data_IF_812523666074
#
_entry.id   IF_812523666074
#
_cell.length_a   1.000
_cell.length_b   1.000
_cell.length_c   1.000
_cell.angle_alpha   90.00
_cell.angle_beta   90.00
_cell.angle_gamma   90.00
#
_symmetry.space_group_name_H-M   'P 1'
#
loop_
_entity.id
_entity.type
_entity.pdbx_description
1 polymer ?
#
# COMPACT_ATOMS: atom_id res chain seq x y z
N UNK A 1 -36.84 -0.34 -27.57
CA UNK A 1 -36.29 0.43 -26.27
C UNK A 1 -35.45 0.02 -25.06
N UNK A 2 -34.03 0.27 -25.58
CA UNK A 2 -33.04 -0.26 -24.36
C UNK A 2 -33.20 0.53 -23.07
N UNK A 3 -33.10 0.02 -21.66
CA UNK A 3 -33.38 0.48 -20.58
C UNK A 3 -31.85 1.14 -19.97
N UNK A 4 -31.02 1.64 -20.79
CA UNK A 4 -30.10 2.54 -20.21
C UNK A 4 -29.35 2.06 -19.30
N UNK A 5 -29.42 0.97 -19.14
CA UNK A 5 -28.74 0.71 -17.58
C UNK A 5 -27.13 0.45 -18.14
N UNK A 6 -26.54 1.31 -17.72
CA UNK A 6 -24.73 1.23 -17.77
C UNK A 6 -24.37 0.15 -17.23
N UNK A 7 -24.57 -1.46 -17.95
CA UNK A 7 -23.88 -2.08 -17.97
C UNK A 7 -22.35 -2.50 -17.82
N UNK A 8 -21.92 -1.57 -18.59
CA UNK A 8 -20.45 -1.49 -18.43
C UNK A 8 -20.11 -2.19 -17.11
N UNK A 9 -19.96 -3.18 -16.77
CA UNK A 9 -18.80 -3.86 -15.81
C UNK A 9 -17.93 -3.06 -15.87
N UNK A 10 -17.86 -2.12 -14.73
CA UNK A 10 -16.87 -1.33 -14.60
C UNK A 10 -15.83 -1.54 -14.90
N UNK A 11 -14.70 -1.40 -15.92
CA UNK A 11 -13.85 -1.76 -16.52
C UNK A 11 -12.90 -2.54 -15.17
N UNK A 12 -12.63 -3.35 -15.31
CA UNK A 12 -11.93 -4.04 -14.81
C UNK A 12 -10.38 -3.61 -14.45
N UNK A 13 -10.79 -2.43 -14.13
CA UNK A 13 -9.42 -1.17 -14.23
C UNK A 13 -8.85 -1.91 -13.33
N UNK A 14 -7.57 -2.38 -13.34
CA UNK A 14 -7.16 -2.86 -12.57
C UNK A 14 -6.65 -2.18 -11.14
N UNK A 15 -7.55 -2.99 -10.20
CA UNK A 15 -7.64 -2.66 -9.09
C UNK A 15 -6.24 -2.35 -8.52
N UNK A 16 -5.71 -1.20 -8.21
CA UNK A 16 -4.23 -1.09 -8.28
C UNK A 16 -4.20 -1.51 -6.49
N UNK A 17 -2.61 -2.11 -6.46
CA UNK A 17 -2.67 -2.91 -5.15
C UNK A 17 -2.27 -1.11 -4.36
N UNK A 18 -2.53 -1.15 -2.46
CA UNK A 18 -3.01 -0.53 -1.68
C UNK A 18 -2.11 -0.48 -0.81
N UNK A 19 -1.63 0.91 -0.30
CA UNK A 19 -1.41 1.06 1.16
C UNK A 19 -1.69 1.42 2.12
N UNK A 20 -1.86 1.24 3.10
CA UNK A 20 -2.47 1.74 4.73
C UNK A 20 -1.67 2.42 5.30
N UNK A 21 -2.60 2.94 6.41
CA UNK A 21 -1.74 3.61 7.49
C UNK A 21 -2.36 3.05 8.37
N UNK A 22 -1.79 2.54 9.39
CA UNK A 22 -2.82 1.90 10.74
C UNK A 22 -2.35 2.99 11.72
N UNK A 23 -3.62 3.61 11.91
CA UNK A 23 -3.16 5.12 13.31
C UNK A 23 -2.84 4.38 15.04
N UNK A 24 -3.02 3.33 14.98
CA UNK A 24 -2.24 2.75 16.11
C UNK A 24 -1.11 2.60 16.01
N UNK A 25 -0.72 1.59 15.16
CA UNK A 25 0.70 1.68 15.21
C UNK A 25 1.68 2.27 14.95
N UNK A 26 1.40 3.00 13.76
CA UNK A 26 2.04 4.09 13.26
C UNK A 26 3.00 3.82 11.90
N UNK A 27 2.37 2.82 11.48
CA UNK A 27 3.50 2.58 10.05
C UNK A 27 2.39 2.71 8.64
N UNK A 28 3.12 2.27 7.69
CA UNK A 28 3.03 2.45 6.76
C UNK A 28 2.54 0.71 6.35
N UNK A 29 1.62 0.31 5.53
CA UNK A 29 1.51 -1.35 5.23
C UNK A 29 1.06 -1.14 4.07
N UNK A 30 2.07 -2.23 3.02
CA UNK A 30 2.04 -2.33 1.60
C UNK A 30 1.34 -3.64 1.49
N UNK A 31 -0.25 -3.71 1.18
CA UNK A 31 -0.95 -4.77 0.89
C UNK A 31 -0.86 -5.44 -0.50
N UNK A 32 -0.50 -6.11 -0.66
CA UNK A 32 -0.93 -6.94 -2.05
C UNK A 32 -1.64 -7.94 -2.41
N UNK A 33 -2.12 -8.61 -3.75
CA UNK A 33 -3.22 -9.33 -3.74
C UNK A 33 -3.14 -10.50 -4.55
N UNK A 34 -2.70 -11.57 -4.49
CA UNK A 34 -2.59 -13.06 -5.15
C UNK A 34 -3.28 -13.85 -5.46
N UNK A 35 -3.57 -13.88 -6.51
CA UNK A 35 -4.95 -15.38 -6.42
C UNK A 35 -3.61 -17.03 -6.56
N UNK A 36 -3.98 -17.37 -5.54
CA UNK A 36 -3.36 -18.86 -5.32
C UNK A 36 -3.85 -19.82 -6.14
N UNK A 37 -2.99 -21.02 -6.93
CA UNK A 37 -3.02 -21.89 -7.43
C UNK A 37 -4.62 -22.56 -7.42
N UNK A 38 -5.24 -22.43 -6.39
CA UNK A 38 -6.16 -22.69 -5.68
C UNK A 38 -7.88 -21.64 -6.50
N UNK A 39 -7.46 -20.75 -6.98
CA UNK A 39 -7.99 -19.64 -7.20
C UNK A 39 -8.99 -18.87 -5.39
N UNK A 40 -8.11 -19.34 -4.44
CA UNK A 40 -8.47 -18.09 -3.23
C UNK A 40 -7.48 -17.17 -3.32
N UNK A 41 -8.03 -15.73 -2.94
CA UNK A 41 -7.19 -14.69 -3.12
C UNK A 41 -6.19 -14.92 -1.52
N UNK A 42 -4.96 -14.19 -1.68
CA UNK A 42 -3.99 -14.28 -0.26
C UNK A 42 -3.73 -12.55 -0.42
N UNK A 43 -3.74 -12.33 0.83
CA UNK A 43 -3.38 -11.21 1.16
C UNK A 43 -1.92 -11.46 1.41
N UNK A 44 -0.88 -10.37 1.26
CA UNK A 44 0.65 -10.54 1.36
C UNK A 44 0.62 -8.81 2.03
N UNK A 45 0.68 -8.81 3.98
CA UNK A 45 0.77 -7.16 4.04
C UNK A 45 2.57 -7.27 4.32
N UNK A 46 3.08 -5.94 3.97
CA UNK A 46 4.06 -5.85 4.98
C UNK A 46 4.30 -4.87 5.37
N UNK A 47 5.17 -4.39 6.53
CA UNK A 47 5.70 -3.07 6.76
C UNK A 47 6.40 -2.49 6.21
N UNK A 48 6.01 -0.79 6.24
CA UNK A 48 7.02 -0.09 5.37
C UNK A 48 7.80 0.81 6.41
N UNK A 49 9.13 0.71 6.20
CA UNK A 49 9.97 1.47 7.56
C UNK A 49 9.91 3.14 7.39
N UNK A 50 9.79 3.57 8.08
CA UNK A 50 10.26 4.85 7.82
C UNK A 50 11.42 5.83 8.38
N UNK A 51 12.12 6.46 7.42
CA UNK A 51 11.49 7.42 6.64
C UNK A 51 11.09 6.36 5.16
N UNK A 52 10.21 7.29 4.59
CA UNK A 52 9.99 6.76 3.78
C UNK A 52 9.23 7.81 2.27
N UNK A 53 9.67 7.83 0.87
CA UNK A 53 9.63 9.35 0.29
C UNK A 53 8.53 8.28 -0.92
N UNK A 54 7.83 8.74 -1.60
CA UNK A 54 7.18 8.47 -2.62
C UNK A 54 6.33 9.74 -3.64
N UNK A 55 6.21 9.92 -4.63
CA UNK A 55 5.12 10.59 -5.32
C UNK A 55 3.80 10.55 -5.37
N UNK A 56 3.31 11.98 -5.05
CA UNK A 56 1.86 11.43 -4.67
C UNK A 56 1.06 12.63 -5.74
N UNK A 57 0.02 11.93 -5.63
CA UNK A 57 -0.97 12.57 -7.50
C UNK A 57 -1.99 13.61 -6.58
N UNK A 58 -1.40 14.34 -6.42
CA UNK A 58 -2.60 15.65 -5.51
C UNK A 58 -3.12 16.14 -6.31
N UNK A 59 -2.52 16.64 -7.78
CA UNK A 59 -3.78 17.22 -8.32
C UNK A 59 -5.09 16.04 -8.95
N UNK A 60 -4.98 14.34 -8.74
CA UNK A 60 -5.75 13.94 -9.30
C UNK A 60 -6.44 13.42 -7.45
N UNK A 61 -6.56 13.95 -6.61
CA UNK A 61 -6.89 13.49 -5.32
C UNK A 61 -8.21 13.90 -5.12
N UNK A 62 -8.83 12.55 -4.49
CA UNK A 62 -10.29 12.66 -4.45
C UNK A 62 -10.82 12.83 -2.73
N UNK A 63 -11.68 12.88 -2.76
CA UNK A 63 -12.50 13.39 -1.50
C UNK A 63 -14.02 13.38 -1.72
N UNK A 64 -14.39 12.77 -0.37
CA UNK A 64 -15.89 12.15 -0.30
C UNK A 64 -15.99 11.20 1.00
N UNK A 65 -17.02 10.35 0.57
CA UNK A 65 -17.19 9.62 1.56
C UNK A 65 -16.89 8.00 1.36
N UNK A 66 -16.39 7.08 2.38
CA UNK A 66 -16.43 5.67 1.91
C UNK A 66 -17.12 4.98 3.53
N UNK A 67 -17.56 3.75 2.20
CA UNK A 67 -18.52 2.77 3.63
C UNK A 67 -17.49 1.19 3.69
N UNK A 68 -17.80 0.46 4.37
CA UNK A 68 -17.30 -0.59 4.52
C UNK A 68 -18.57 -1.74 4.80
N UNK A 69 -19.73 -1.28 5.14
CA UNK A 69 -21.16 -1.67 5.23
C UNK A 69 -21.34 -3.22 4.79
N UNK A 70 -21.25 -3.27 3.47
CA UNK A 70 -21.47 -4.28 2.60
C UNK A 70 -19.78 -5.38 2.41
N UNK A 71 -19.04 -5.11 3.56
CA UNK A 71 -18.05 -5.76 3.40
C UNK A 71 -16.95 -5.48 2.42
N UNK A 72 -17.21 -4.95 1.23
CA UNK A 72 -16.22 -4.17 0.40
C UNK A 72 -16.23 -2.37 -0.04
N UNK A 73 -15.20 -1.47 0.15
CA UNK A 73 -14.91 -0.56 0.25
C UNK A 73 -16.02 0.23 -1.16
N UNK A 74 -16.88 0.91 -0.48
CA UNK A 74 -18.00 1.82 -1.46
C UNK A 74 -17.46 3.61 -1.36
N UNK A 75 -16.74 4.22 -2.09
CA UNK A 75 -16.67 5.24 -2.46
C UNK A 75 -17.78 6.45 -3.32
N UNK A 76 -17.65 7.33 -2.44
CA UNK A 76 -18.71 8.18 -3.29
C UNK A 76 -17.59 9.83 -3.07
N UNK A 77 -17.01 9.03 -4.37
CA UNK A 77 -15.53 10.49 -4.00
C UNK A 77 -15.63 11.62 -5.52
N UNK A 78 -15.56 12.32 -5.20
CA UNK A 78 -14.84 13.49 -7.10
C UNK A 78 -13.73 14.04 -6.68
N UNK A 79 -12.88 14.43 -7.32
CA UNK A 79 -11.80 14.78 -7.56
C UNK A 79 -11.71 16.58 -6.96
N UNK A 80 -10.91 16.62 -6.63
CA UNK A 80 -10.33 18.27 -5.40
C UNK A 80 -10.31 19.34 -6.84
N UNK A 81 -9.33 18.94 -7.38
CA UNK A 81 -9.31 19.80 -8.55
C UNK A 81 -10.60 20.47 -9.36
N UNK A 82 -11.58 19.44 -9.42
CA UNK A 82 -12.82 19.50 -10.40
C UNK A 82 -13.62 21.08 -9.87
N UNK A 83 -13.26 21.29 -8.46
CA UNK A 83 -13.91 22.50 -8.28
C UNK A 83 -15.53 21.62 -7.34
N UNK A 84 -15.84 20.93 -7.64
CA UNK A 84 -17.24 20.28 -7.45
C UNK A 84 -17.32 20.02 -6.12
N UNK A 85 -18.13 20.60 -5.71
CA UNK A 85 -18.34 20.22 -4.26
C UNK A 85 -18.45 18.75 -3.83
N UNK A 86 -18.15 18.38 -2.36
CA UNK A 86 -18.29 17.57 -1.90
C UNK A 86 -19.77 16.64 -1.90
N UNK A 87 -19.80 15.67 -2.52
CA UNK A 87 -21.54 14.93 -2.59
C UNK A 87 -21.96 15.06 -1.22
N UNK A 88 -22.85 14.64 -1.13
CA UNK A 88 -23.98 14.54 0.12
C UNK A 88 -23.69 13.52 0.46
N UNK A 89 -23.60 13.48 1.93
CA UNK A 89 -23.30 12.18 2.97
C UNK A 89 -24.48 10.70 2.61
N UNK A 90 -24.18 9.77 2.04
CA UNK A 90 -25.18 8.98 1.62
C UNK A 90 -25.36 7.81 2.97
N UNK A 91 -25.25 8.07 3.60
CA UNK A 91 -25.69 7.29 4.89
C UNK A 91 -24.64 7.29 6.53
N UNK A 92 -25.39 6.85 7.03
CA UNK A 92 -24.98 7.30 8.40
C UNK A 92 -23.38 6.37 8.40
N UNK A 93 -22.99 5.64 8.15
CA UNK A 93 -22.41 4.28 8.18
C UNK A 93 -21.44 5.16 6.88
N UNK A 94 -21.16 6.15 5.92
CA UNK A 94 -20.26 6.62 5.84
C UNK A 94 -19.55 7.48 6.32
N UNK A 95 -18.01 7.43 6.26
CA UNK A 95 -17.14 8.07 6.80
C UNK A 95 -16.39 8.96 5.78
N UNK A 96 -16.22 10.23 6.30
CA UNK A 96 -15.16 10.93 5.32
C UNK A 96 -14.25 10.29 5.15
N UNK A 97 -13.99 10.56 3.37
CA UNK A 97 -12.64 10.44 2.99
C UNK A 97 -11.38 10.85 2.49
N UNK A 98 -10.56 10.71 1.84
CA UNK A 98 -9.78 10.79 0.52
C UNK A 98 -9.21 9.42 0.09
N UNK A 99 -8.95 9.94 -1.76
CA UNK A 99 -8.12 8.74 -2.31
C UNK A 99 -7.21 9.16 -3.07
N UNK A 100 -6.14 9.33 -2.80
CA UNK A 100 -4.79 9.26 -3.69
C UNK A 100 -4.28 8.06 -4.15
N UNK A 101 -3.33 8.37 -5.36
CA UNK A 101 -2.51 7.51 -6.28
C UNK A 101 -0.77 8.11 -5.52
N UNK A 102 -0.04 6.62 -5.17
CA UNK A 102 1.35 7.27 -4.55
C UNK A 102 1.60 6.22 -5.35
N UNK A 103 3.26 6.58 -5.57
CA UNK A 103 4.31 5.45 -6.31
C UNK A 103 5.79 5.92 -5.84
N UNK A 104 6.40 5.16 -6.23
CA UNK A 104 7.95 5.16 -5.92
C UNK A 104 8.33 3.70 -6.53
N UNK A 105 9.83 3.98 -7.12
CA UNK A 105 10.21 2.75 -7.54
C UNK A 105 10.50 1.27 -6.84
N UNK A 106 10.57 1.28 -5.64
CA UNK A 106 10.29 0.26 -4.25
C UNK A 106 8.91 0.12 -4.04
N UNK A 107 7.91 1.23 -4.00
CA UNK A 107 6.31 0.48 -3.57
C UNK A 107 5.46 0.27 -5.51
N UNK A 108 5.93 0.56 -6.63
CA UNK A 108 5.43 0.44 -7.43
C UNK A 108 3.97 1.61 -7.37
N UNK A 109 3.07 1.45 -8.36
CA UNK A 109 1.99 2.59 -8.37
C UNK A 109 0.63 1.91 -7.39
N UNK A 110 0.49 2.55 -6.46
CA UNK A 110 -0.36 2.13 -5.58
C UNK A 110 -1.35 3.16 -5.22
N UNK A 111 -2.67 2.42 -4.17
CA UNK A 111 -3.69 3.96 -4.19
C UNK A 111 -3.62 3.58 -2.31
N UNK A 112 -3.49 4.73 -1.94
CA UNK A 112 -3.27 5.44 -0.43
C UNK A 112 -5.18 5.79 -0.41
N UNK A 113 -6.13 5.21 0.55
CA UNK A 113 -6.63 5.93 0.82
C UNK A 113 -7.21 5.79 2.65
N UNK A 114 -7.44 7.01 3.45
CA UNK A 114 -8.21 7.16 4.57
C UNK A 114 -9.21 7.77 5.10
N UNK A 115 -9.87 7.45 5.92
CA UNK A 115 -10.85 7.90 7.13
C UNK A 115 -10.90 8.71 8.17
N UNK A 116 -9.97 8.53 8.79
CA UNK A 116 -9.46 8.77 10.24
C UNK A 116 -9.18 10.37 10.11
N UNK A 117 -10.11 11.29 11.00
CA UNK A 117 -9.79 12.35 11.34
C UNK A 117 -8.69 12.76 11.28
N UNK A 118 -7.90 12.74 12.08
CA UNK A 118 -6.25 12.93 11.88
C UNK A 118 -5.81 12.60 11.27
N UNK A 119 -5.60 11.63 10.19
CA UNK A 119 -4.94 11.08 9.01
C UNK A 119 -5.59 12.68 8.36
N UNK A 120 -6.97 12.96 8.12
CA UNK A 120 -7.26 13.72 7.34
C UNK A 120 -7.04 15.30 7.25
N UNK A 121 -6.91 15.12 8.83
CA UNK A 121 -6.02 16.73 9.01
C UNK A 121 -4.97 16.93 8.50
N UNK A 122 -4.11 15.84 8.94
CA UNK A 122 -2.46 15.73 7.94
C UNK A 122 -2.99 16.01 6.82
N UNK A 123 -3.26 15.15 5.98
CA UNK A 123 -3.80 15.06 4.82
C UNK A 123 -3.89 16.46 4.89
N UNK A 124 -4.75 17.48 4.89
CA UNK A 124 -5.67 18.89 4.37
C UNK A 124 -4.43 19.88 4.68
N UNK A 125 -3.38 19.61 5.88
CA UNK A 125 -2.34 20.23 5.78
C UNK A 125 -1.03 20.16 4.62
N UNK A 126 -1.19 18.80 4.62
CA UNK A 126 -0.13 18.47 3.11
C UNK A 126 -0.76 18.90 2.09
N UNK A 127 -1.91 18.81 1.43
CA UNK A 127 -2.17 19.50 0.29
C UNK A 127 -2.55 21.24 0.51
N UNK A 128 -2.62 21.39 1.07
CA UNK A 128 -2.08 23.34 2.02
C UNK A 128 -0.66 23.59 1.19
N UNK A 129 0.20 22.83 1.44
CA UNK A 129 1.24 22.96 0.96
C UNK A 129 1.48 22.72 -0.39
N UNK A 130 0.80 21.69 -0.68
CA UNK A 130 0.91 21.44 -2.31
C UNK A 130 0.33 22.72 -2.93
N UNK A 131 -1.02 23.54 -2.78
CA UNK A 131 -1.70 24.26 -3.15
C UNK A 131 -0.38 25.58 -2.89
N UNK A 132 0.06 25.47 -2.14
CA UNK A 132 0.67 27.14 -2.37
C UNK A 132 2.38 26.68 -3.27
N UNK A 133 2.74 25.75 -3.12
CA UNK A 133 4.03 25.34 -3.81
C UNK A 133 3.52 24.90 -5.43
N UNK A 134 2.73 24.18 -5.76
CA UNK A 134 2.36 23.69 -6.99
C UNK A 134 2.49 24.48 -8.43
N UNK A 135 1.98 26.54 -7.99
CA UNK A 135 1.96 27.44 -9.06
C UNK A 135 3.48 27.27 -9.63
N UNK A 136 4.28 27.38 -8.81
CA UNK A 136 5.98 27.67 -9.23
C UNK A 136 6.28 26.26 -9.65
N UNK A 137 5.78 25.07 -9.82
CA UNK A 137 5.76 23.59 -10.19
C UNK A 137 4.94 23.01 -11.13
N UNK A 138 4.60 23.44 -12.33
CA UNK A 138 3.60 23.49 -13.43
C UNK A 138 4.09 22.40 -13.90
N UNK A 139 2.92 20.86 -13.79
CA UNK A 139 3.18 19.89 -14.44
C UNK A 139 4.25 18.68 -13.67
N UNK A 140 4.52 19.39 -12.38
CA UNK A 140 5.09 18.42 -11.64
C UNK A 140 4.58 17.50 -10.83
N UNK A 141 4.93 16.26 -10.17
CA UNK A 141 4.66 15.62 -9.11
C UNK A 141 5.23 15.77 -7.86
N UNK A 142 4.70 16.04 -6.97
CA UNK A 142 5.21 16.67 -5.70
C UNK A 142 5.72 14.94 -4.82
N UNK A 143 6.81 15.19 -4.69
CA UNK A 143 7.23 13.51 -4.11
C UNK A 143 6.81 14.11 -2.33
N UNK A 144 6.85 13.42 -1.91
CA UNK A 144 6.05 13.17 0.04
C UNK A 144 7.26 12.25 0.17
N UNK A 145 7.74 12.90 1.32
CA UNK A 145 8.20 12.02 2.51
C UNK A 145 7.60 11.94 3.83
N UNK A 146 7.45 10.56 3.92
CA UNK A 146 6.60 10.65 5.85
C UNK A 146 8.06 10.17 6.83
N UNK A 147 8.33 11.49 7.26
CA UNK A 147 9.48 11.69 8.25
C UNK A 147 9.06 10.86 9.37
N UNK A 148 8.16 10.17 9.95
CA UNK A 148 7.88 10.17 11.37
C UNK A 148 6.45 9.87 11.44
N UNK A 149 6.52 9.02 12.87
CA UNK A 149 4.76 8.94 13.08
C UNK A 149 4.66 9.93 14.74
N UNK A 150 3.88 10.70 14.66
CA UNK A 150 3.76 11.36 15.70
C UNK A 150 2.16 10.94 16.60
N UNK A 151 2.19 10.92 18.21
CA UNK A 151 1.19 10.32 19.06
C UNK A 151 0.47 11.55 19.37
N UNK A 152 -1.13 11.69 18.88
CA UNK A 152 -1.84 12.45 19.38
C UNK A 152 -2.69 11.96 20.00
N UNK A 153 -3.05 12.77 20.85
CA UNK A 153 -4.36 12.09 22.12
C UNK A 153 -5.18 12.81 21.93
N UNK A 154 -6.67 11.83 22.43
CA UNK A 154 -7.76 12.46 22.04
C UNK A 154 -8.41 12.12 22.88
N UNK A 155 -9.39 12.95 23.69
CA UNK A 155 -9.79 12.87 24.96
C UNK A 155 -11.72 12.66 24.06
N UNK A 156 -11.91 10.84 24.73
CA UNK A 156 -13.28 10.85 24.44
C UNK A 156 -13.94 10.51 25.50
N UNK A 157 -15.88 10.04 25.67
CA UNK A 157 -16.30 9.87 26.71
C UNK A 157 -15.73 8.63 26.93
N UNK A 158 -15.10 7.57 26.38
CA UNK A 158 -14.62 6.29 26.93
C UNK A 158 -13.38 6.84 27.49
N UNK A 159 -12.23 7.62 27.77
CA UNK A 159 -11.15 7.99 27.87
C UNK A 159 -10.40 8.90 26.94
N UNK A 160 -8.92 8.66 27.29
CA UNK A 160 -7.86 9.27 26.37
C UNK A 160 -7.77 8.12 25.68
N UNK A 161 -7.68 8.24 24.15
CA UNK A 161 -7.31 8.10 22.97
C UNK A 161 -6.00 8.18 22.53
N UNK A 162 -5.25 7.22 21.96
CA UNK A 162 -4.00 7.86 21.41
C UNK A 162 -3.94 7.12 19.71
N UNK A 163 -3.77 8.21 19.27
CA UNK A 163 -3.45 7.50 17.59
C UNK A 163 -2.51 8.29 17.25
N UNK A 164 -1.42 7.73 16.17
CA UNK A 164 -0.82 8.14 15.83
C UNK A 164 -0.82 8.72 14.09
N UNK A 165 -0.09 10.01 13.67
CA UNK A 165 -1.06 10.54 12.58
C UNK A 165 1.07 10.44 11.90
N UNK A 166 0.75 10.43 10.27
CA UNK A 166 2.15 10.62 9.67
C UNK A 166 2.31 12.13 9.91
N UNK A 167 3.67 11.90 9.92
CA UNK A 167 4.57 13.10 9.84
C UNK A 167 5.24 13.91 8.25
N UNK A 168 4.67 14.07 7.64
CA UNK A 168 4.87 14.32 6.00
C UNK A 168 5.56 15.22 5.50
N UNK A 169 5.73 15.74 4.51
CA UNK A 169 5.95 17.00 3.84
C UNK A 169 6.53 16.78 2.62
N UNK A 170 5.95 17.87 1.45
CA UNK A 170 6.39 17.78 0.24
C UNK A 170 7.79 17.88 0.45
N UNK A 171 8.90 17.34 -0.13
CA UNK A 171 10.58 17.75 -0.11
C UNK A 171 11.21 17.88 -1.47
N UNK A 172 10.31 17.59 -2.54
CA UNK A 172 10.69 17.37 -3.79
C UNK A 172 10.03 17.27 -4.85
N UNK A 173 10.37 18.06 -6.03
CA UNK A 173 9.15 18.24 -7.42
C UNK A 173 10.21 17.28 -8.46
N UNK A 174 8.97 16.64 -9.03
CA UNK A 174 9.75 15.71 -10.45
C UNK A 174 8.98 15.69 -11.27
N UNK A 175 9.66 15.32 -12.55
CA UNK A 175 8.94 15.44 -14.30
C UNK A 175 8.16 14.10 -13.33
N UNK A 176 6.66 14.20 -13.54
CA UNK A 176 5.55 13.22 -13.84
C UNK A 176 5.92 11.53 -14.26
N UNK A 177 6.23 10.53 -13.45
CA UNK A 177 6.74 9.54 -14.27
C UNK A 177 5.23 8.91 -14.69
N UNK A 178 5.82 7.88 -16.06
CA UNK A 178 5.09 7.19 -16.66
C UNK A 178 3.86 6.39 -15.81
N UNK A 179 4.20 5.79 -15.06
CA UNK A 179 4.06 4.70 -14.21
C UNK A 179 2.57 5.85 -13.15
N UNK A 180 3.14 6.40 -13.16
CA UNK A 180 0.84 7.37 -12.24
C UNK A 180 0.19 8.10 -13.37
N UNK A 181 0.29 7.55 -14.87
CA UNK A 181 -0.55 7.94 -15.69
C UNK A 181 -1.95 6.65 -16.22
N UNK A 182 -1.77 5.45 -14.66
CA UNK A 182 -2.78 4.49 -14.47
C UNK A 182 -2.42 3.16 -15.48
N UNK A 183 -1.14 3.22 -16.37
CA UNK A 183 -0.72 2.24 -16.98
C UNK A 183 0.15 1.32 -15.64
N UNK A 184 -0.48 0.51 -14.68
CA UNK A 184 0.55 -0.19 -13.80
C UNK A 184 1.26 -1.58 -14.62
N UNK A 185 2.34 -0.81 -14.91
CA UNK A 185 3.72 -2.03 -15.57
C UNK A 185 3.18 -3.47 -14.94
N UNK A 186 3.27 -4.33 -15.45
CA UNK A 186 2.75 -5.74 -15.06
C UNK A 186 4.18 -5.91 -13.88
N UNK A 187 3.77 -6.44 -12.18
CA UNK A 187 4.62 -6.49 -11.57
C UNK A 187 5.44 -7.80 -11.81
N UNK A 188 6.99 -7.38 -11.89
CA UNK A 188 7.67 -8.55 -12.51
C UNK A 188 7.49 -9.85 -11.84
N UNK A 189 7.40 -10.49 -12.48
CA UNK A 189 6.82 -11.82 -11.66
C UNK A 189 7.99 -12.70 -11.17
N UNK A 190 7.52 -13.15 -9.95
CA UNK A 190 8.71 -13.59 -9.14
C UNK A 190 9.52 -14.00 -9.75
N UNK A 191 10.80 -14.03 -9.31
CA UNK A 191 11.86 -14.67 -10.21
C UNK A 191 11.31 -16.45 -10.11
N UNK A 192 11.54 -17.31 -11.28
CA UNK A 192 11.45 -18.73 -10.84
C UNK A 192 12.47 -19.29 -9.51
N UNK A 193 11.51 -19.74 -8.58
CA UNK A 193 12.71 -20.57 -7.43
C UNK A 193 13.79 -21.27 -7.98
N UNK A 194 15.10 -20.90 -7.80
CA UNK A 194 16.24 -22.22 -8.12
C UNK A 194 15.71 -23.76 -8.31
N UNK A 195 15.97 -23.54 -9.25
CA UNK A 195 15.19 -25.40 -9.53
C UNK A 195 15.93 -26.22 -8.39
N UNK A 196 15.44 -27.46 -7.36
CA UNK A 196 16.01 -28.22 -6.69
C UNK A 196 17.45 -28.48 -7.07
N UNK A 197 18.35 -28.37 -6.25
CA UNK A 197 19.58 -29.16 -7.15
C UNK A 197 19.62 -30.48 -6.68
N UNK A 198 19.80 -31.03 -7.99
CA UNK A 198 19.41 -33.03 -7.26
C UNK A 198 20.39 -33.25 -6.45
N UNK A 199 20.58 -34.21 -5.60
CA UNK A 199 21.10 -34.15 -4.98
C UNK A 199 22.01 -35.21 -5.45
N UNK A 200 23.71 -34.79 -5.68
CA UNK A 200 24.62 -35.41 -5.69
C UNK A 200 24.84 -36.49 -5.59
N UNK A 201 25.12 -37.39 -6.55
CA UNK A 201 25.13 -39.00 -5.72
C UNK A 201 26.73 -39.05 -5.14
N UNK A 202 26.77 -39.35 -3.69
CA UNK A 202 27.90 -39.40 -3.15
C UNK A 202 28.18 -40.67 -3.11
N UNK A 203 29.45 -40.96 -3.84
CA UNK A 203 30.15 -42.01 -4.69
C UNK A 203 30.91 -42.72 -3.28
N UNK A 204 30.26 -43.88 -3.16
CA UNK A 204 30.34 -44.71 -2.23
C UNK A 204 32.00 -44.83 -2.17
N UNK A 205 32.64 -44.57 -1.16
CA UNK A 205 34.40 -44.73 -0.63
C UNK A 205 34.51 -46.72 -0.52
N UNK A 206 35.47 -46.84 -1.00
CA UNK A 206 35.59 -48.28 -0.77
C UNK A 206 35.72 -48.99 0.46
N UNK A 207 34.96 -49.90 0.82
CA UNK A 207 34.83 -50.55 2.24
C UNK A 207 36.20 -50.89 2.88
N UNK A 208 36.75 -50.21 4.28
CA UNK A 208 38.01 -51.05 4.85
C UNK A 208 37.62 -52.41 5.56
N UNK A 209 38.63 -52.98 5.22
CA UNK A 209 38.78 -54.44 5.94
C UNK A 209 38.81 -54.35 7.39
N UNK A 210 38.10 -54.97 8.03
CA UNK A 210 37.78 -55.14 9.65
C UNK A 210 39.13 -56.04 9.98
N UNK A 211 39.73 -55.05 11.00
CA UNK A 211 41.37 -55.87 11.80
C UNK A 211 40.40 -57.19 12.83
N UNK A 212 41.41 -57.98 12.19
CA UNK A 212 41.70 -59.51 13.16
C UNK A 212 41.82 -59.21 14.85
N UNK A 213 41.15 -59.87 15.85
CA UNK A 213 41.29 -59.65 16.50
C UNK A 213 42.32 -60.63 17.55
N UNK A 214 43.51 -59.92 17.50
CA UNK A 214 44.33 -60.66 18.20
C UNK A 214 44.50 -61.07 19.58
N UNK A 215 44.80 -61.95 20.00
CA UNK A 215 43.98 -62.52 21.63
C UNK A 215 44.68 -61.72 23.00
N UNK A 216 44.21 -62.28 23.45
CA UNK A 216 44.40 -62.52 25.59
C UNK A 216 45.90 -62.51 25.69
N UNK A 217 46.09 -61.70 26.74
CA UNK A 217 46.35 -62.06 28.33
C UNK A 217 46.73 -61.00 29.32
N UNK A 218 45.81 -61.52 30.42
CA UNK A 218 45.79 -61.75 31.72
C UNK A 218 46.90 -60.61 32.46
N UNK A 219 46.76 -60.03 33.22
CA UNK A 219 46.83 -60.50 34.80
C UNK A 219 45.69 -59.09 35.31
#
# INVERSE_FOLDING_TARGET
>A
MALGFNTSTGSSGDILPIVKWDAKAGDFIRQDRSQGPDGVWVKDEQEIQLPISFGMDMEAIEIGWLSFASGAPDFQVVKASDGVPMPAKPSDEHKQCFRVRIGSTELGLREFSHSGKTVLRAMDSLHNQYEAEAPSNPGKLPVVTVHAAETVKINSPQGELRFKIPQWSITQWIDRPAMMDGTAAPTPAPAPAPAPTEPVAVQAAPAATPPTPEGSNLF
#
